data_IF_492741243957
#
_entry.id   IF_492741243957
#
_cell.length_a   1.000
_cell.length_b   1.000
_cell.length_c   1.000
_cell.angle_alpha   90.00
_cell.angle_beta   90.00
_cell.angle_gamma   90.00
#
_symmetry.space_group_name_H-M   'P 1'
#
loop_
_entity.id
_entity.type
_entity.pdbx_description
1 polymer ?
#
# COMPACT_ATOMS: atom_id res chain seq x y z
N UNK A 1 -8.97 -8.89 -11.20
CA UNK A 1 -9.53 -8.21 -10.04
C UNK A 1 -7.82 -8.21 -9.61
N UNK A 2 -7.95 -6.76 -8.68
CA UNK A 2 -6.26 -6.56 -7.91
C UNK A 2 -6.12 -7.75 -6.72
N UNK A 3 -5.18 -8.17 -6.83
CA UNK A 3 -4.98 -9.12 -6.03
C UNK A 3 -3.38 -8.67 -4.71
N UNK A 4 -3.18 -8.40 -4.29
CA UNK A 4 -1.39 -8.11 -2.85
C UNK A 4 -0.64 -9.78 -3.35
N UNK A 5 0.43 -8.89 -3.34
CA UNK A 5 1.44 -10.34 -3.95
C UNK A 5 2.55 -9.93 -2.67
N UNK A 6 2.52 -8.40 -2.49
CA UNK A 6 3.86 -8.36 -1.75
C UNK A 6 3.36 -6.99 -1.09
N UNK A 7 4.14 -6.49 0.41
CA UNK A 7 3.61 -5.33 0.72
C UNK A 7 4.85 -5.15 1.84
N UNK A 8 5.16 -3.49 2.40
CA UNK A 8 6.10 -3.06 3.24
C UNK A 8 5.19 -2.01 4.26
N UNK A 9 5.62 -2.74 5.57
CA UNK A 9 5.20 -1.62 6.74
C UNK A 9 6.53 -0.69 7.05
N UNK A 10 6.27 0.32 7.28
CA UNK A 10 6.75 1.69 7.30
C UNK A 10 7.11 2.11 8.66
N UNK A 11 6.02 1.53 9.35
CA UNK A 11 5.76 1.69 10.79
C UNK A 11 6.77 0.87 11.42
N UNK A 12 7.52 1.68 12.39
CA UNK A 12 8.32 0.21 12.92
C UNK A 12 7.83 -0.45 13.94
N UNK A 13 6.75 -0.57 14.51
CA UNK A 13 5.81 -1.43 14.87
C UNK A 13 4.76 -1.36 14.07
N UNK A 14 4.26 -2.31 12.81
CA UNK A 14 3.27 -1.43 12.02
C UNK A 14 2.00 -0.92 12.76
N UNK A 15 1.47 0.10 12.27
CA UNK A 15 0.25 0.37 13.47
C UNK A 15 -1.05 -0.48 12.69
N UNK A 16 -0.77 -1.21 11.74
CA UNK A 16 -2.38 -1.87 11.39
C UNK A 16 -1.10 -3.37 11.32
N UNK A 17 -2.05 -4.46 11.76
CA UNK A 17 -1.87 -5.84 11.23
C UNK A 17 -2.05 -5.92 10.03
N UNK A 18 -1.39 -6.67 9.67
CA UNK A 18 -1.04 -7.65 7.72
C UNK A 18 -2.34 -7.57 7.74
N UNK A 19 -3.05 -8.53 8.53
CA UNK A 19 -4.91 -8.95 7.83
C UNK A 19 -5.32 -7.59 7.89
N UNK A 20 -5.39 -6.95 8.78
CA UNK A 20 -5.85 -5.54 8.02
C UNK A 20 -5.29 -4.56 7.46
N UNK A 21 -4.44 -4.97 6.88
CA UNK A 21 -3.81 -4.33 5.28
C UNK A 21 -4.62 -4.71 4.23
N UNK A 22 -4.86 -6.04 4.43
CA UNK A 22 -5.40 -6.76 3.47
C UNK A 22 -6.97 -6.99 3.37
N UNK A 23 -7.83 -6.86 4.43
CA UNK A 23 -9.19 -6.08 4.34
C UNK A 23 -9.28 -5.02 3.46
N UNK A 24 -8.88 -3.80 4.51
CA UNK A 24 -8.78 -2.90 3.80
C UNK A 24 -8.69 -2.58 2.04
N UNK A 25 -7.32 -3.36 1.38
CA UNK A 25 -7.26 -3.32 -0.17
C UNK A 25 -8.36 -4.13 -0.74
N UNK A 26 -9.11 -4.93 -0.06
CA UNK A 26 -9.87 -6.03 -0.92
C UNK A 26 -11.59 -5.19 -0.78
N UNK A 27 -11.61 -4.29 0.07
CA UNK A 27 -12.58 -3.54 0.22
C UNK A 27 -12.67 -2.47 -0.77
N UNK A 28 -11.56 -1.93 -0.85
CA UNK A 28 -11.43 -0.51 -1.17
C UNK A 28 -11.26 -1.07 -2.87
N UNK A 29 -10.70 -2.36 -3.04
CA UNK A 29 -11.20 -2.85 -4.45
C UNK A 29 -12.46 -3.40 -5.00
N UNK A 30 -13.07 -3.42 -3.84
CA UNK A 30 -14.54 -4.10 -4.08
C UNK A 30 -15.42 -2.57 -3.87
N UNK A 31 -14.80 -1.44 -4.26
CA UNK A 31 -15.88 0.06 -4.47
C UNK A 31 -16.29 0.23 -3.07
N UNK A 32 -15.71 -0.20 -1.30
CA UNK A 32 -16.27 0.10 -0.52
C UNK A 32 -15.69 1.04 0.23
N UNK A 33 -16.05 2.00 1.08
CA UNK A 33 -15.22 3.26 2.03
C UNK A 33 -14.28 2.32 2.46
N UNK A 34 -13.00 3.21 3.25
CA UNK A 34 -12.35 2.00 3.81
C UNK A 34 -11.78 3.55 5.01
N UNK A 35 -12.35 4.55 4.86
CA UNK A 35 -12.52 5.72 5.57
C UNK A 35 -12.18 5.18 7.10
N UNK A 36 -11.02 5.56 8.05
CA UNK A 36 -10.46 6.84 7.75
C UNK A 36 -8.92 6.68 7.18
N UNK A 37 -8.99 5.23 6.23
CA UNK A 37 -7.96 4.94 5.75
C UNK A 37 -7.91 5.42 4.31
N UNK A 38 -7.22 5.77 3.16
CA UNK A 38 -7.20 5.86 2.65
C UNK A 38 -6.22 4.87 1.49
N UNK A 39 -6.79 4.16 0.33
CA UNK A 39 -5.28 3.59 -0.68
C UNK A 39 -5.97 4.65 -1.63
N UNK A 40 -4.32 4.94 -1.88
CA UNK A 40 -4.11 5.40 -3.63
C UNK A 40 -3.24 4.34 -4.34
N UNK A 41 -3.86 4.09 -5.75
CA UNK A 41 -3.32 3.25 -6.49
C UNK A 41 -2.39 4.49 -7.85
N UNK A 42 -2.14 5.69 -7.78
CA UNK A 42 -1.52 6.34 -8.55
C UNK A 42 -0.77 6.91 -7.82
N UNK A 43 0.12 6.12 -7.84
CA UNK A 43 1.94 6.63 -6.80
C UNK A 43 2.81 7.66 -7.30
N UNK A 44 2.36 8.72 -6.30
CA UNK A 44 3.90 9.99 -6.78
C UNK A 44 4.92 9.38 -5.72
N UNK A 45 6.13 9.32 -6.49
CA UNK A 45 6.97 9.04 -5.95
C UNK A 45 7.94 10.05 -4.94
N UNK A 46 7.39 11.35 -5.81
CA UNK A 46 8.28 12.23 -4.94
C UNK A 46 7.73 12.59 -3.58
N UNK A 47 6.71 12.03 -2.79
CA UNK A 47 6.37 11.97 -1.73
C UNK A 47 7.05 11.32 -0.70
N UNK A 48 7.55 10.28 -1.08
CA UNK A 48 8.30 8.98 -0.51
C UNK A 48 9.87 9.83 -0.22
N UNK A 49 10.09 9.13 1.08
CA UNK A 49 11.43 9.37 1.72
C UNK A 49 11.70 8.30 1.00
N UNK A 50 13.47 8.29 1.53
CA UNK A 50 14.28 7.26 1.29
C UNK A 50 14.13 5.83 1.13
N UNK A 51 13.71 5.49 2.22
CA UNK A 51 13.00 4.54 2.69
C UNK A 51 12.08 3.92 2.03
N UNK A 52 11.21 4.64 1.95
CA UNK A 52 9.55 4.22 1.68
C UNK A 52 9.92 4.18 -0.14
N UNK A 53 10.84 5.11 -0.42
CA UNK A 53 11.15 5.31 -2.21
C UNK A 53 12.33 3.90 -2.72
N UNK A 54 12.86 3.19 -1.45
CA UNK A 54 13.64 2.16 -1.98
C UNK A 54 12.91 0.77 -2.00
N UNK A 55 11.68 0.77 -1.14
CA UNK A 55 11.38 -0.43 -0.83
C UNK A 55 9.55 -0.04 -2.29
N UNK A 56 9.35 1.11 -2.37
CA UNK A 56 8.57 1.37 -3.78
C UNK A 56 9.38 0.22 -4.80
N UNK A 57 11.07 0.63 -5.10
CA UNK A 57 12.07 0.18 -6.46
C UNK A 57 11.59 -1.15 -6.44
N UNK A 58 12.01 -1.28 -4.79
CA UNK A 58 11.79 -3.21 -5.06
C UNK A 58 10.69 -3.77 -5.19
N UNK A 59 9.58 -3.37 -5.08
CA UNK A 59 8.57 -4.00 -5.52
C UNK A 59 8.21 -3.67 -7.12
N UNK A 60 8.46 -2.77 -7.73
CA UNK A 60 8.10 -2.52 -9.06
C UNK A 60 9.40 -3.31 -9.55
N UNK A 61 10.67 -4.11 -9.45
CA UNK A 61 11.62 -4.52 -9.62
C UNK A 61 10.94 -6.02 -9.60
N UNK A 62 9.84 -6.45 -8.71
CA UNK A 62 9.35 -7.48 -8.56
C UNK A 62 8.51 -7.63 -9.42
N UNK A 63 7.88 -6.99 -10.88
CA UNK A 63 6.76 -6.89 -11.35
C UNK A 63 5.48 -6.61 -10.61
N UNK A 64 5.39 -5.91 -9.32
CA UNK A 64 3.95 -5.02 -8.96
C UNK A 64 3.65 -3.40 -8.88
N UNK A 65 2.15 -3.61 -9.22
CA UNK A 65 1.89 -2.14 -9.34
C UNK A 65 1.74 -2.29 -7.96
N UNK A 66 2.28 -0.87 -7.63
CA UNK A 66 2.10 -0.24 -6.08
C UNK A 66 0.87 0.83 -5.48
N UNK A 67 0.54 0.52 -4.28
CA UNK A 67 -0.62 1.25 -3.40
C UNK A 67 -0.47 1.68 -2.92
N UNK A 68 -0.02 2.98 -1.93
CA UNK A 68 -0.03 3.43 -0.73
C UNK A 68 -1.43 3.58 0.05
N UNK A 69 -0.85 3.01 1.24
CA UNK A 69 -1.95 3.12 2.16
C UNK A 69 -1.76 4.20 3.42
N UNK A 70 -3.04 5.19 3.07
CA UNK A 70 -2.40 6.25 4.19
C UNK A 70 -3.57 5.47 5.68
N UNK A 71 -2.77 6.91 6.55
CA UNK A 71 -3.50 6.66 7.91
C UNK A 71 -3.53 8.20 7.97
N UNK A 72 -4.53 8.65 8.59
CA UNK A 72 -5.01 10.41 8.56
C UNK A 72 -3.67 11.06 8.09
N UNK A 73 -3.57 10.47 6.47
CA UNK A 73 -3.11 11.89 5.40
C UNK A 73 -1.04 11.51 5.85
N UNK A 74 -1.21 10.26 6.54
CA UNK A 74 0.53 9.45 6.65
C UNK A 74 0.22 8.12 6.32
N UNK A 75 1.46 8.16 5.15
CA UNK A 75 1.65 6.92 4.36
C UNK A 75 1.99 5.62 6.06
N UNK A 76 0.96 4.72 5.73
CA UNK A 76 1.61 3.29 7.05
C UNK A 76 1.94 1.86 6.03
N UNK A 77 1.78 1.81 4.95
CA UNK A 77 1.73 0.70 3.79
C UNK A 77 2.56 0.75 2.67
N UNK A 78 3.28 -0.10 1.71
CA UNK A 78 3.34 0.28 0.38
C UNK A 78 2.86 -1.15 0.19
N UNK A 79 1.95 -1.17 -0.67
CA UNK A 79 1.05 -2.28 -1.37
C UNK A 79 1.42 -2.82 -2.49
N UNK A 80 2.23 -4.21 -2.57
CA UNK A 80 2.55 -4.46 -4.42
C UNK A 80 1.70 -5.67 -4.60
N UNK A 81 0.96 -5.33 -5.48
CA UNK A 81 0.09 -6.04 -6.03
C UNK A 81 -0.10 -6.31 -7.64
N UNK A 82 -0.60 -7.12 -8.00
CA UNK A 82 -1.14 -7.21 -9.70
C UNK A 82 -2.68 -7.52 -10.01
N UNK A 83 -3.03 -7.32 -10.93
CA UNK A 83 -4.29 -6.98 -12.34
C UNK A 83 -4.34 -8.75 -12.27
N UNK A 84 -5.06 -9.63 -12.07
CA UNK A 84 -5.64 -10.92 -12.52
C UNK A 84 -6.90 -10.25 -13.44
#
# INVERSE_FOLDING_TARGET
MKKIQNFFSYAKVSELPKNQIFELFDLSNNGKDVSPYKIDYAVNKDILDECQLGAYESLIELNNEVALLYDNGKIVALIGYVVQ
#
